data_IF_265190726509
#
_entry.id   IF_265190726509
#
_cell.length_a   1.000
_cell.length_b   1.000
_cell.length_c   1.000
_cell.angle_alpha   90.00
_cell.angle_beta   90.00
_cell.angle_gamma   90.00
#
_symmetry.space_group_name_H-M   'P 1'
#
loop_
_entity.id
_entity.type
_entity.pdbx_description
1 polymer ?
#
# COMPACT_ATOMS: atom_id res chain seq x y z
N UNK A 1 -61.70 49.78 -27.79
CA UNK A 1 -62.58 48.31 -27.86
C UNK A 1 -61.41 47.44 -28.86
N UNK A 2 -61.66 46.20 -27.86
CA UNK A 2 -61.33 44.88 -28.39
C UNK A 2 -59.70 44.28 -28.65
N UNK A 3 -58.76 43.67 -28.19
CA UNK A 3 -59.16 42.34 -27.29
C UNK A 3 -57.70 42.18 -27.14
N UNK A 4 -57.45 41.40 -25.61
CA UNK A 4 -57.56 40.21 -25.43
C UNK A 4 -56.71 39.25 -25.83
N UNK A 5 -55.92 38.25 -25.19
CA UNK A 5 -55.67 36.66 -24.73
C UNK A 5 -54.24 36.73 -25.64
N UNK A 6 -53.14 36.15 -25.19
CA UNK A 6 -52.79 35.19 -23.90
C UNK A 6 -51.48 34.67 -23.86
N UNK A 7 -51.08 34.30 -22.78
CA UNK A 7 -49.14 34.55 -22.86
C UNK A 7 -49.15 32.68 -23.06
N UNK A 8 -48.02 32.33 -23.20
CA UNK A 8 -47.41 30.90 -22.78
C UNK A 8 -46.95 30.25 -23.91
N UNK A 9 -46.31 30.70 -24.88
CA UNK A 9 -45.53 29.42 -26.20
C UNK A 9 -44.37 29.97 -25.83
N UNK A 10 -43.49 31.04 -25.25
CA UNK A 10 -42.58 31.37 -25.09
C UNK A 10 -41.51 30.66 -24.23
N UNK A 11 -42.10 30.24 -23.40
CA UNK A 11 -41.34 29.59 -22.11
C UNK A 11 -41.43 28.32 -22.17
N UNK A 12 -42.33 27.50 -22.90
CA UNK A 12 -42.15 26.10 -23.07
C UNK A 12 -40.66 25.88 -24.19
N UNK A 13 -40.95 26.41 -25.12
CA UNK A 13 -39.87 26.21 -26.26
C UNK A 13 -38.02 26.04 -25.80
N UNK A 14 -38.19 27.22 -24.86
CA UNK A 14 -36.60 27.40 -24.39
C UNK A 14 -36.49 26.28 -23.51
N UNK A 15 -37.50 25.40 -22.92
CA UNK A 15 -37.24 24.65 -21.72
C UNK A 15 -36.96 23.60 -22.09
N UNK A 16 -37.48 22.99 -23.47
CA UNK A 16 -37.39 21.46 -23.82
C UNK A 16 -36.27 21.72 -24.97
N UNK A 17 -35.86 22.60 -25.75
CA UNK A 17 -34.66 22.77 -26.63
C UNK A 17 -33.42 23.16 -25.95
N UNK A 18 -33.52 23.47 -24.32
CA UNK A 18 -31.91 23.63 -23.86
C UNK A 18 -31.85 21.91 -22.93
N UNK A 19 -33.08 21.36 -22.94
CA UNK A 19 -32.86 20.28 -22.22
C UNK A 19 -32.00 19.20 -23.09
N UNK A 20 -32.99 19.00 -24.30
CA UNK A 20 -32.56 18.16 -25.63
C UNK A 20 -30.94 18.94 -26.08
N UNK A 21 -29.91 20.02 -26.18
CA UNK A 21 -29.26 19.89 -26.53
C UNK A 21 -28.45 19.65 -25.22
N UNK A 22 -28.32 20.31 -24.96
CA UNK A 22 -27.34 19.63 -22.89
C UNK A 22 -27.26 17.99 -23.58
N UNK A 23 -28.05 17.28 -23.56
CA UNK A 23 -28.19 15.64 -23.24
C UNK A 23 -27.37 15.78 -24.44
N UNK A 24 -28.13 16.07 -25.76
CA UNK A 24 -27.57 15.38 -26.95
C UNK A 24 -25.82 15.49 -26.97
N UNK A 25 -25.01 16.83 -26.56
CA UNK A 25 -23.38 16.80 -26.67
C UNK A 25 -22.62 16.49 -25.48
N UNK A 26 -23.96 16.28 -24.27
CA UNK A 26 -22.78 15.44 -23.45
C UNK A 26 -22.59 14.01 -23.66
N UNK A 27 -24.00 13.75 -24.19
CA UNK A 27 -24.34 12.16 -24.94
C UNK A 27 -22.87 11.69 -26.42
N UNK A 28 -23.05 12.52 -27.28
CA UNK A 28 -22.16 12.01 -28.04
C UNK A 28 -20.61 12.51 -27.70
N UNK A 29 -20.53 13.06 -26.50
CA UNK A 29 -19.18 13.91 -25.78
C UNK A 29 -18.29 12.52 -25.27
N UNK A 30 -19.20 11.82 -24.30
CA UNK A 30 -19.02 10.37 -23.72
C UNK A 30 -18.73 9.42 -24.80
N UNK A 31 -19.61 8.94 -25.61
CA UNK A 31 -19.56 8.20 -26.60
C UNK A 31 -18.28 8.13 -27.30
N UNK A 32 -17.67 9.30 -28.04
CA UNK A 32 -16.68 9.58 -28.81
C UNK A 32 -15.25 9.22 -27.97
N UNK A 33 -15.14 9.91 -26.63
CA UNK A 33 -14.50 9.16 -25.74
C UNK A 33 -13.84 8.00 -25.34
N UNK A 34 -15.60 7.16 -25.08
CA UNK A 34 -15.54 5.76 -25.01
C UNK A 34 -15.00 4.78 -26.22
N UNK A 35 -15.35 5.52 -27.42
CA UNK A 35 -14.96 4.22 -28.58
C UNK A 35 -13.53 4.84 -28.47
N UNK A 36 -12.72 6.09 -28.74
CA UNK A 36 -11.86 6.29 -28.72
C UNK A 36 -10.72 5.56 -27.59
N UNK A 37 -11.03 5.34 -26.10
CA UNK A 37 -10.61 4.60 -25.37
C UNK A 37 -10.56 2.96 -25.46
N UNK A 38 -11.71 2.35 -26.37
CA UNK A 38 -11.67 0.67 -26.77
C UNK A 38 -10.49 0.66 -28.28
N UNK A 39 -10.59 1.40 -29.13
CA UNK A 39 -9.88 1.54 -29.61
C UNK A 39 -8.32 1.94 -29.90
N UNK A 40 -8.23 2.64 -28.99
CA UNK A 40 -6.88 2.49 -28.13
C UNK A 40 -6.18 1.30 -27.44
N UNK A 41 -7.24 1.01 -26.24
CA UNK A 41 -6.97 -0.56 -25.87
C UNK A 41 -6.80 -1.65 -27.02
N UNK A 42 -7.47 -1.76 -28.08
CA UNK A 42 -7.38 -2.92 -28.83
C UNK A 42 -6.40 -1.99 -29.69
N UNK A 43 -6.00 -1.34 -29.50
CA UNK A 43 -4.60 -0.96 -30.75
C UNK A 43 -3.26 -1.56 -29.44
N UNK A 44 -3.07 -1.20 -28.46
CA UNK A 44 -2.22 -1.32 -27.31
C UNK A 44 -1.95 -3.31 -27.44
N UNK A 45 -3.66 -3.69 -27.25
CA UNK A 45 -3.44 -5.13 -27.28
C UNK A 45 -2.74 -5.92 -28.76
N UNK A 46 -3.27 -5.44 -29.60
CA UNK A 46 -2.10 -5.93 -31.16
C UNK A 46 -0.64 -5.54 -31.00
N UNK A 47 -0.74 -4.28 -30.44
CA UNK A 47 1.11 -4.05 -30.43
C UNK A 47 1.56 -5.20 -29.61
N UNK A 48 1.04 -5.17 -28.48
CA UNK A 48 1.34 -6.19 -27.57
C UNK A 48 1.59 -7.96 -27.75
N UNK A 49 0.51 -8.13 -28.93
CA UNK A 49 0.52 -9.29 -29.48
C UNK A 49 1.39 -9.40 -30.40
N UNK A 50 2.03 -8.39 -31.15
CA UNK A 50 3.16 -8.77 -31.90
C UNK A 50 4.45 -8.11 -31.29
N UNK A 51 4.54 -8.63 -30.37
CA UNK A 51 5.75 -8.54 -29.75
C UNK A 51 6.81 -7.00 -29.48
N UNK A 52 5.52 -6.01 -29.10
CA UNK A 52 6.32 -4.85 -28.78
C UNK A 52 6.91 -5.66 -27.52
N UNK A 53 8.28 -5.14 -27.52
CA UNK A 53 8.61 -5.32 -26.38
C UNK A 53 8.25 -4.73 -24.96
N UNK A 54 8.35 -5.69 -24.22
CA UNK A 54 8.14 -5.47 -22.80
C UNK A 54 9.09 -4.15 -22.06
N UNK A 55 10.36 -3.63 -22.66
CA UNK A 55 10.81 -2.52 -22.50
C UNK A 55 10.16 -1.56 -23.38
N UNK A 56 9.48 -1.45 -24.42
CA UNK A 56 8.92 0.26 -24.38
C UNK A 56 7.66 0.18 -23.41
N UNK A 57 7.04 -0.81 -23.37
CA UNK A 57 5.82 -0.43 -22.30
C UNK A 57 6.24 0.04 -21.22
N UNK A 58 7.41 -0.48 -20.65
CA UNK A 58 7.93 -0.09 -18.93
C UNK A 58 8.45 1.69 -19.42
N UNK A 59 9.57 1.76 -20.88
CA UNK A 59 9.72 3.24 -21.43
C UNK A 59 8.04 3.94 -21.16
N UNK A 60 7.19 3.57 -21.80
CA UNK A 60 6.06 4.61 -21.17
C UNK A 60 5.82 4.56 -20.33
N UNK A 61 5.26 3.91 -19.48
CA UNK A 61 4.89 3.84 -17.89
C UNK A 61 6.03 4.69 -17.33
N UNK A 62 7.46 5.28 -17.48
CA UNK A 62 8.22 5.69 -17.20
C UNK A 62 8.41 7.60 -17.74
N UNK A 63 7.99 6.82 -18.94
CA UNK A 63 7.70 8.57 -19.54
C UNK A 63 6.41 9.06 -18.34
N UNK A 64 5.17 8.54 -18.61
CA UNK A 64 4.00 9.25 -17.69
C UNK A 64 4.13 9.32 -16.37
N UNK A 65 4.97 8.42 -15.28
CA UNK A 65 4.98 9.17 -14.05
C UNK A 65 6.28 10.17 -14.05
N UNK A 66 7.13 10.60 -15.08
CA UNK A 66 8.34 11.50 -15.06
C UNK A 66 6.94 12.99 -15.40
N UNK A 67 6.16 12.67 -16.15
CA UNK A 67 5.27 13.78 -16.69
C UNK A 67 4.24 14.13 -15.68
N UNK A 68 3.48 13.06 -14.92
CA UNK A 68 3.08 13.34 -14.50
C UNK A 68 2.87 13.46 -12.55
N UNK A 69 3.52 12.90 -12.13
CA UNK A 69 3.79 12.50 -10.55
C UNK A 69 5.06 13.60 -10.18
N UNK A 70 5.58 14.57 -10.61
CA UNK A 70 6.80 15.51 -10.21
C UNK A 70 7.67 15.05 -9.46
N UNK A 71 7.67 13.35 -9.48
CA UNK A 71 8.84 12.61 -8.80
C UNK A 71 10.45 12.75 -9.32
N UNK A 72 11.60 12.72 -8.68
CA UNK A 72 12.54 13.20 -9.56
C UNK A 72 12.84 11.59 -10.52
N UNK A 73 13.92 11.68 -11.71
CA UNK A 73 13.76 10.53 -12.76
C UNK A 73 14.14 9.07 -12.01
N UNK A 74 14.81 8.94 -10.90
CA UNK A 74 15.04 8.26 -9.99
C UNK A 74 13.98 7.65 -9.46
N UNK A 75 13.19 7.46 -8.68
CA UNK A 75 12.17 7.58 -8.22
C UNK A 75 11.04 6.58 -9.41
N UNK A 76 10.56 7.28 -10.39
CA UNK A 76 10.15 6.53 -11.60
C UNK A 76 10.46 5.90 -11.95
N UNK A 77 12.10 5.55 -12.07
CA UNK A 77 12.70 4.25 -13.02
C UNK A 77 12.70 3.23 -11.91
N UNK A 78 12.98 3.56 -10.55
CA UNK A 78 12.73 2.28 -9.52
C UNK A 78 11.55 1.67 -9.31
N UNK A 79 10.51 2.20 -9.35
CA UNK A 79 9.12 1.72 -9.05
C UNK A 79 8.92 1.06 -10.31
N UNK A 80 8.93 1.99 -11.92
CA UNK A 80 8.59 1.23 -12.79
C UNK A 80 9.21 0.32 -12.77
N UNK A 81 10.62 -0.01 -12.47
CA UNK A 81 11.19 -1.48 -12.80
C UNK A 81 10.98 -2.21 -11.66
N UNK A 82 10.88 -2.27 -10.44
CA UNK A 82 10.49 -2.79 -9.48
C UNK A 82 9.09 -3.32 -9.74
N UNK A 83 7.89 -3.00 -9.98
CA UNK A 83 6.63 -3.14 -10.78
C UNK A 83 6.87 -3.93 -11.78
N UNK A 84 7.89 -4.05 -12.70
CA UNK A 84 7.79 -4.67 -13.93
C UNK A 84 6.64 -6.10 -14.42
N UNK A 85 6.84 -7.01 -13.28
CA UNK A 85 6.80 -8.21 -13.75
C UNK A 85 4.90 -8.24 -13.39
N UNK A 86 4.92 -7.61 -11.88
CA UNK A 86 3.60 -7.13 -11.60
C UNK A 86 2.65 -6.27 -12.78
N UNK A 87 3.17 -4.95 -12.88
CA UNK A 87 2.58 -4.21 -14.20
C UNK A 87 2.24 -4.99 -15.37
N UNK A 88 3.21 -5.92 -16.19
CA UNK A 88 3.14 -6.65 -16.98
C UNK A 88 2.08 -7.65 -17.07
N UNK A 89 2.25 -8.38 -15.82
CA UNK A 89 0.75 -9.56 -14.92
C UNK A 89 -0.34 -8.87 -15.58
N UNK A 90 -0.92 -7.70 -14.50
CA UNK A 90 -2.04 -7.06 -14.80
C UNK A 90 -2.32 -6.59 -15.97
N UNK A 91 -1.38 -5.77 -16.89
CA UNK A 91 -1.82 -5.38 -17.87
C UNK A 91 -2.13 -6.50 -18.72
N UNK A 92 -1.36 -7.50 -18.74
CA UNK A 92 -2.16 -8.67 -19.70
C UNK A 92 -3.46 -9.03 -18.96
N UNK A 93 -3.33 -9.32 -17.98
CA UNK A 93 -5.34 -9.76 -17.55
C UNK A 93 -6.02 -8.79 -17.91
N UNK A 94 -6.00 -7.44 -18.03
CA UNK A 94 -7.07 -5.59 -17.99
C UNK A 94 -6.71 -5.55 -19.64
N UNK A 95 -5.90 -5.85 -20.61
CA UNK A 95 -6.23 -5.18 -21.86
C UNK A 95 -6.76 -6.22 -22.81
N UNK A 96 -6.93 -7.60 -22.44
CA UNK A 96 -7.95 -8.71 -22.88
C UNK A 96 -9.11 -8.41 -22.15
N UNK A 97 -9.39 -7.30 -21.64
CA UNK A 97 -11.22 -6.65 -21.16
C UNK A 97 -11.17 -5.00 -21.27
N UNK A 98 -11.08 -4.80 -22.25
CA UNK A 98 -10.98 -3.11 -23.16
C UNK A 98 -12.01 -2.44 -22.37
N UNK A 99 -13.28 -3.04 -22.24
CA UNK A 99 -14.36 -2.57 -21.14
C UNK A 99 -13.83 -2.77 -20.03
N UNK A 100 -13.55 -3.06 -19.30
CA UNK A 100 -12.79 -3.18 -18.12
C UNK A 100 -12.28 -1.99 -18.03
N UNK A 101 -11.28 -1.79 -18.08
CA UNK A 101 -9.96 -0.79 -18.75
C UNK A 101 -10.92 0.65 -18.77
N UNK A 102 -11.47 0.95 -19.65
CA UNK A 102 -12.27 1.73 -20.59
C UNK A 102 -12.72 2.45 -19.20
N UNK A 103 -13.60 1.11 -18.38
CA UNK A 103 -15.06 1.74 -17.50
C UNK A 103 -14.27 2.05 -15.93
N UNK A 104 -12.77 1.53 -15.97
CA UNK A 104 -12.03 2.10 -14.77
C UNK A 104 -11.69 3.51 -15.11
N UNK A 105 -11.23 4.22 -16.38
CA UNK A 105 -10.95 5.23 -16.62
C UNK A 105 -12.09 6.98 -17.19
N UNK A 106 -13.04 5.95 -17.35
CA UNK A 106 -14.35 6.94 -17.80
C UNK A 106 -15.65 6.53 -17.28
N UNK A 107 -16.58 7.30 -16.99
CA UNK A 107 -17.57 6.75 -16.23
C UNK A 107 -18.32 6.38 -17.71
N UNK A 108 -19.24 5.45 -17.75
CA UNK A 108 -20.72 5.11 -18.63
C UNK A 108 -19.73 4.75 -19.96
N UNK A 109 -18.25 4.26 -19.41
CA UNK A 109 -17.42 3.70 -21.02
C UNK A 109 -17.10 2.28 -20.45
N UNK A 110 -18.16 1.27 -20.13
CA UNK A 110 -18.18 0.02 -19.09
C UNK A 110 -17.95 -0.12 -17.94
N UNK A 111 -18.65 -1.44 -17.69
CA UNK A 111 -18.77 -1.67 -16.02
C UNK A 111 -17.41 -2.54 -15.73
N UNK A 112 -16.72 -1.46 -14.98
CA UNK A 112 -15.18 -2.21 -14.18
C UNK A 112 -15.73 -3.39 -13.27
N UNK A 113 -15.04 -4.71 -13.21
CA UNK A 113 -15.18 -4.89 -12.04
C UNK A 113 -14.56 -4.24 -11.10
N UNK A 114 -15.02 -3.87 -10.23
CA UNK A 114 -15.08 -2.77 -8.86
C UNK A 114 -15.30 -3.74 -7.82
N UNK A 115 -14.38 -4.75 -7.15
CA UNK A 115 -13.88 -5.64 -6.05
C UNK A 115 -14.94 -4.92 -4.58
N UNK A 116 -14.92 -3.42 -4.79
CA UNK A 116 -15.47 -2.44 -3.65
C UNK A 116 -16.76 -2.55 -4.14
N UNK A 117 -17.56 -2.99 -4.90
CA UNK A 117 -19.14 -2.81 -5.38
C UNK A 117 -19.23 -4.19 -5.56
N UNK A 118 -19.00 -5.30 -5.56
CA UNK A 118 -19.45 -6.80 -5.89
C UNK A 118 -19.66 -7.03 -4.10
N UNK A 119 -20.98 -7.26 -3.95
CA UNK A 119 -21.50 -7.56 -3.03
C UNK A 119 -21.51 -9.37 -2.82
N UNK A 120 -19.93 -9.22 -1.85
CA UNK A 120 -19.68 -10.76 -1.96
C UNK A 120 -20.29 -10.95 -0.05
N UNK A 121 -20.84 -12.69 0.04
CA UNK A 121 -20.95 -13.14 1.22
C UNK A 121 -20.19 -14.14 1.98
N UNK A 122 -19.91 -14.29 3.63
CA UNK A 122 -19.67 -15.00 4.22
C UNK A 122 -20.17 -15.79 4.54
N UNK A 123 -20.75 -17.12 4.20
CA UNK A 123 -21.71 -18.07 4.59
C UNK A 123 -21.38 -18.62 6.25
N UNK A 124 -21.92 -17.67 7.09
CA UNK A 124 -20.96 -18.16 8.20
C UNK A 124 -21.89 -19.27 8.77
N UNK A 125 -20.83 -20.72 9.61
CA UNK A 125 -21.71 -21.65 10.30
C UNK A 125 -23.15 -21.61 10.84
N UNK A 126 -23.88 -22.28 10.96
CA UNK A 126 -24.71 -22.48 11.70
C UNK A 126 -25.19 -22.39 12.69
N UNK A 127 -25.72 -21.54 13.58
CA UNK A 127 -26.05 -21.27 14.92
C UNK A 127 -25.74 -22.23 15.92
N UNK A 128 -25.23 -22.51 17.14
CA UNK A 128 -24.98 -23.69 17.59
C UNK A 128 -26.43 -23.80 18.33
N UNK A 129 -27.01 -24.76 18.78
CA UNK A 129 -28.18 -25.33 19.64
C UNK A 129 -27.76 -24.49 20.74
N UNK A 130 -28.69 -23.39 21.15
CA UNK A 130 -28.96 -22.51 22.84
C UNK A 130 -28.34 -23.52 23.82
N UNK A 131 -28.80 -24.99 24.00
CA UNK A 131 -28.11 -26.05 25.27
C UNK A 131 -26.45 -26.62 24.95
N UNK A 132 -25.87 -25.85 23.82
CA UNK A 132 -24.62 -26.09 24.17
C UNK A 132 -23.31 -25.17 24.35
N UNK A 133 -24.00 -23.65 24.22
CA UNK A 133 -23.13 -23.12 25.33
C UNK A 133 -24.22 -23.35 26.63
N UNK A 134 -22.81 -23.96 27.92
CA UNK A 134 -22.90 -23.92 29.34
C UNK A 134 -23.77 -22.53 29.61
N UNK A 135 -24.71 -22.18 30.48
CA UNK A 135 -24.53 -20.55 30.53
C UNK A 135 -24.23 -20.39 31.59
N UNK A 136 -22.64 -21.04 31.95
CA UNK A 136 -21.21 -20.40 32.51
C UNK A 136 -20.69 -19.33 31.90
N UNK A 137 -20.91 -18.99 30.19
CA UNK A 137 -20.33 -19.04 29.31
C UNK A 137 -20.98 -17.46 29.22
N UNK A 138 -22.48 -17.33 29.51
CA UNK A 138 -22.86 -15.99 29.54
C UNK A 138 -22.03 -15.24 30.28
N UNK A 139 -21.38 -14.53 29.34
CA UNK A 139 -20.49 -12.75 30.35
C UNK A 139 -21.15 -12.67 31.50
N UNK A 140 -20.62 -13.27 32.71
CA UNK A 140 -20.83 -12.89 33.90
C UNK A 140 -20.28 -11.18 34.12
N UNK A 141 -21.38 -10.31 34.06
CA UNK A 141 -21.09 -8.45 33.87
C UNK A 141 -20.09 -8.44 34.69
N UNK A 142 -19.18 -7.77 34.45
CA UNK A 142 -17.73 -7.75 34.72
C UNK A 142 -17.93 -6.88 36.22
N UNK A 143 -17.72 -8.15 37.28
CA UNK A 143 -17.90 -7.42 38.41
C UNK A 143 -16.02 -7.18 38.19
N UNK A 144 -16.03 -6.06 38.69
CA UNK A 144 -14.55 -5.22 39.24
C UNK A 144 -14.06 -6.62 40.28
N UNK A 145 -13.69 -7.48 40.03
CA UNK A 145 -13.28 -8.71 41.30
C UNK A 145 -11.71 -7.46 41.30
N UNK A 146 -11.64 -7.18 43.15
CA UNK A 146 -10.68 -7.19 43.25
C UNK A 146 -9.38 -7.70 43.22
N UNK A 147 -8.06 -8.13 42.62
CA UNK A 147 -7.10 -8.89 42.60
C UNK A 147 -7.09 -9.75 41.12
N UNK A 148 -7.46 -9.27 40.10
CA UNK A 148 -7.44 -9.80 38.73
C UNK A 148 -5.92 -9.62 37.95
N UNK A 149 -5.24 -10.42 37.85
CA UNK A 149 -3.68 -9.94 37.53
C UNK A 149 -4.05 -9.41 36.20
N UNK A 150 -3.32 -8.49 35.80
CA UNK A 150 -3.37 -7.47 34.71
C UNK A 150 -2.56 -8.02 33.79
N UNK A 151 -3.39 -8.55 32.47
CA UNK A 151 -2.35 -8.52 31.06
C UNK A 151 -1.69 -7.58 30.84
N UNK A 152 -0.21 -7.49 30.72
CA UNK A 152 0.52 -6.46 29.93
C UNK A 152 0.93 -6.53 28.45
N UNK A 153 0.48 -6.35 27.35
CA UNK A 153 0.87 -6.76 26.31
C UNK A 153 1.30 -4.99 25.71
N UNK A 154 2.73 -5.50 24.97
CA UNK A 154 3.61 -4.62 23.94
C UNK A 154 3.35 -4.55 22.75
N UNK A 155 2.86 -3.83 22.25
CA UNK A 155 2.01 -3.28 20.72
C UNK A 155 3.26 -2.66 19.78
N UNK A 156 4.07 -2.89 19.16
CA UNK A 156 5.09 -2.03 17.99
C UNK A 156 4.47 -2.39 16.72
N UNK A 157 4.26 -1.10 16.29
CA UNK A 157 3.74 -1.32 14.90
C UNK A 157 4.92 0.09 14.00
N UNK A 158 5.39 -0.09 12.61
CA UNK A 158 5.19 1.07 11.56
C UNK A 158 6.83 1.66 12.30
N UNK A 159 7.31 0.99 12.58
CA UNK A 159 8.86 1.11 13.14
C UNK A 159 9.52 1.51 11.91
N UNK A 160 9.52 1.37 10.47
CA UNK A 160 10.28 1.54 9.69
C UNK A 160 12.16 1.90 9.43
N UNK A 161 12.59 0.52 9.35
CA UNK A 161 14.05 0.69 9.88
C UNK A 161 14.47 1.15 8.41
N UNK A 162 15.21 2.63 9.07
CA UNK A 162 15.78 2.80 7.41
C UNK A 162 17.79 2.28 7.80
N UNK A 163 17.87 1.81 7.47
CA UNK A 163 19.24 0.78 7.41
C UNK A 163 20.27 1.95 7.18
N UNK A 164 19.68 2.76 5.97
CA UNK A 164 20.68 3.92 5.17
C UNK A 164 20.47 5.82 5.91
N UNK A 165 19.77 5.38 6.99
CA UNK A 165 19.95 6.46 7.59
C UNK A 165 21.20 7.10 8.03
N UNK A 166 21.63 8.32 7.95
CA UNK A 166 23.05 9.26 7.99
C UNK A 166 22.82 10.42 8.77
N UNK A 167 22.53 10.55 10.22
CA UNK A 167 22.99 12.14 10.77
C UNK A 167 23.84 12.85 9.74
N UNK A 168 23.26 14.03 10.01
CA UNK A 168 23.88 15.18 8.84
C UNK A 168 23.20 15.08 7.78
N UNK A 169 22.97 13.94 7.15
CA UNK A 169 22.06 14.10 5.83
C UNK A 169 20.58 15.21 6.02
N UNK A 170 20.56 15.36 4.37
CA UNK A 170 19.55 16.32 4.06
C UNK A 170 18.06 15.60 4.38
N UNK A 171 17.51 16.40 5.44
CA UNK A 171 16.33 15.97 6.19
C UNK A 171 14.91 17.11 5.53
N UNK A 172 15.06 18.06 3.93
CA UNK A 172 14.29 18.35 3.42
C UNK A 172 14.95 18.23 1.65
N UNK A 173 14.49 17.10 1.74
CA UNK A 173 15.31 16.66 0.19
C UNK A 173 13.99 16.26 -1.18
N UNK A 174 14.24 16.16 -2.15
CA UNK A 174 13.34 16.24 -2.99
C UNK A 174 12.60 15.10 -3.17
N UNK A 175 13.28 14.21 -2.65
CA UNK A 175 12.33 12.79 -2.55
C UNK A 175 11.34 12.67 -1.81
N UNK A 176 10.51 11.18 -1.68
CA UNK A 176 9.23 10.67 -0.78
C UNK A 176 9.81 10.80 0.38
N UNK A 177 11.51 9.83 0.42
CA UNK A 177 11.60 9.65 1.78
C UNK A 177 13.22 10.67 1.37
N UNK A 178 14.38 11.03 2.95
CA UNK A 178 14.81 11.69 3.13
C UNK A 178 16.24 11.35 4.07
N UNK A 179 17.22 12.21 4.31
CA UNK A 179 18.18 11.67 6.08
C UNK A 179 18.94 10.67 5.55
N UNK A 180 19.00 10.27 3.83
CA UNK A 180 20.08 9.03 3.52
C UNK A 180 21.28 10.00 2.68
N UNK A 181 22.41 9.50 2.42
CA UNK A 181 23.59 9.78 2.13
C UNK A 181 23.33 10.16 0.49
N UNK A 182 22.14 10.07 -0.08
CA UNK A 182 21.63 10.50 -1.70
C UNK A 182 20.81 11.28 -1.36
N UNK A 183 20.13 11.65 -0.22
CA UNK A 183 18.99 12.62 -0.31
C UNK A 183 19.46 14.34 -0.74
N UNK A 184 18.90 14.55 -1.47
CA UNK A 184 19.32 15.89 -2.07
C UNK A 184 18.38 16.80 -2.38
N UNK A 185 18.37 18.28 -2.42
CA UNK A 185 17.64 19.65 -2.01
C UNK A 185 18.11 20.22 -3.67
N UNK A 186 17.26 21.37 -3.72
CA UNK A 186 16.85 22.21 -4.95
C UNK A 186 18.36 22.81 -4.65
N UNK A 187 18.95 23.27 -3.93
CA UNK A 187 20.34 24.10 -3.96
C UNK A 187 21.23 22.75 -4.82
N UNK A 188 21.44 21.75 -4.38
CA UNK A 188 22.51 20.45 -4.89
C UNK A 188 22.61 20.64 -6.49
N UNK A 189 21.10 20.52 -7.06
CA UNK A 189 21.52 21.36 -8.61
C UNK A 189 22.40 22.20 -9.00
N UNK A 190 23.21 23.39 -8.37
CA UNK A 190 24.10 24.21 -8.68
C UNK A 190 25.55 23.47 -7.72
N UNK A 191 26.74 23.40 -9.03
CA UNK A 191 27.72 22.88 -8.01
C UNK A 191 28.53 23.64 -7.26
N UNK A 192 28.21 24.94 -7.45
CA UNK A 192 28.70 26.06 -6.01
C UNK A 192 27.78 25.62 -4.83
N UNK A 193 26.81 25.32 -4.45
CA UNK A 193 26.14 24.82 -3.80
C UNK A 193 25.49 23.08 -2.96
N UNK A 194 26.25 22.80 -3.98
CA UNK A 194 26.62 20.68 -3.58
C UNK A 194 26.15 20.37 -2.39
N UNK A 195 27.06 21.05 -1.65
CA UNK A 195 27.26 20.93 0.13
C UNK A 195 26.18 21.94 0.90
N UNK A 196 25.55 22.25 -0.16
CA UNK A 196 24.67 23.37 1.31
C UNK A 196 23.53 22.15 1.78
N UNK A 197 23.18 21.91 2.48
CA UNK A 197 22.62 21.28 3.74
C UNK A 197 21.04 22.17 4.07
N UNK A 198 20.13 22.29 3.75
CA UNK A 198 18.79 22.99 4.23
C UNK A 198 18.58 22.73 5.55
N UNK A 199 18.69 21.24 6.04
CA UNK A 199 18.18 21.00 7.78
C UNK A 199 18.91 19.66 7.67
N UNK A 200 20.00 19.54 8.65
CA UNK A 200 21.12 18.12 9.20
C UNK A 200 19.67 17.30 9.42
N UNK A 201 19.83 16.23 9.40
CA UNK A 201 19.13 14.84 9.80
C UNK A 201 19.85 14.19 11.34
N UNK A 202 19.03 14.79 11.99
CA UNK A 202 19.75 14.55 13.72
C UNK A 202 20.19 13.00 14.05
N UNK A 203 20.50 12.38 14.77
CA UNK A 203 21.09 11.47 15.11
C UNK A 203 20.40 10.23 15.60
N UNK A 204 19.49 10.82 16.54
CA UNK A 204 18.51 9.57 16.74
C UNK A 204 16.93 9.77 15.81
N UNK A 205 16.70 10.50 14.77
CA UNK A 205 15.92 10.65 14.19
C UNK A 205 15.26 12.10 13.66
N UNK A 206 14.36 12.74 12.69
CA UNK A 206 13.93 13.69 12.13
C UNK A 206 13.00 14.26 11.82
N UNK A 207 12.63 14.83 12.48
CA UNK A 207 10.84 15.51 11.98
C UNK A 207 10.73 15.92 10.64
N UNK A 208 10.27 14.81 10.09
CA UNK A 208 10.56 15.24 8.53
C UNK A 208 10.19 14.03 7.50
N UNK A 209 10.43 14.34 6.04
CA UNK A 209 10.05 13.48 5.44
C UNK A 209 11.14 11.91 5.72
N UNK A 210 11.48 11.69 7.09
CA UNK A 210 12.63 10.60 7.23
C UNK A 210 11.91 9.98 8.19
N UNK A 211 12.40 8.24 8.32
CA UNK A 211 12.12 6.93 9.05
C UNK A 211 13.27 6.89 9.67
N UNK A 212 13.77 6.20 10.50
CA UNK A 212 14.01 5.50 11.85
C UNK A 212 15.37 4.92 11.88
N UNK A 213 16.40 5.79 12.47
CA UNK A 213 17.18 4.77 11.84
C UNK A 213 17.41 3.90 13.44
N UNK A 214 18.59 2.52 13.01
CA UNK A 214 18.32 0.98 13.42
C UNK A 214 18.96 1.40 15.09
N UNK A 215 19.74 2.11 15.51
CA UNK A 215 19.84 2.88 16.85
C UNK A 215 18.99 3.45 17.56
N UNK A 216 18.09 3.67 16.98
CA UNK A 216 16.43 4.26 17.80
C UNK A 216 15.74 3.20 18.34
N UNK A 217 16.13 2.47 17.27
CA UNK A 217 14.80 1.73 17.58
C UNK A 217 15.35 0.83 18.62
N UNK A 218 16.66 -0.22 18.45
CA UNK A 218 17.40 -0.52 19.35
C UNK A 218 17.40 0.15 21.08
N UNK A 219 17.70 1.33 21.33
CA UNK A 219 17.46 2.53 22.16
C UNK A 219 16.06 2.04 22.48
N UNK A 220 14.76 2.33 21.96
CA UNK A 220 13.20 1.85 22.59
C UNK A 220 13.65 0.47 23.37
N UNK A 221 13.92 -0.26 22.11
CA UNK A 221 13.60 -1.64 22.53
C UNK A 221 14.35 -1.81 24.31
N UNK A 222 15.76 -1.33 23.98
CA UNK A 222 16.23 -1.32 25.43
C UNK A 222 15.83 -0.65 26.63
N UNK A 223 15.22 0.32 26.18
CA UNK A 223 14.54 0.92 27.54
C UNK A 223 13.19 0.28 28.15
N UNK A 224 12.85 -0.27 27.03
CA UNK A 224 11.11 -0.75 27.07
C UNK A 224 11.75 -2.34 28.21
N UNK A 225 12.82 -2.61 27.94
CA UNK A 225 13.50 -3.99 28.55
C UNK A 225 13.68 -3.31 29.99
N UNK A 226 14.30 -2.66 30.02
CA UNK A 226 14.95 -1.61 31.84
C UNK A 226 13.72 -1.24 32.60
N UNK A 227 12.60 -0.86 31.49
CA UNK A 227 11.54 -0.09 32.60
C UNK A 227 10.40 -0.84 33.06
N UNK A 228 9.58 -1.49 31.73
CA UNK A 228 8.87 -2.48 32.04
C UNK A 228 8.94 -3.97 32.32
N UNK A 229 8.33 -4.74 33.12
CA UNK A 229 8.08 -5.96 33.99
C UNK A 229 6.81 -6.46 33.49
N UNK A 230 6.72 -7.59 33.33
CA UNK A 230 6.50 -8.86 33.31
C UNK A 230 5.33 -8.60 31.94
N UNK A 231 5.90 -8.18 31.20
CA UNK A 231 4.99 -8.59 29.67
C UNK A 231 4.89 -9.59 29.10
N UNK A 232 3.55 -9.87 29.32
CA UNK A 232 3.08 -11.44 28.80
C UNK A 232 3.34 -11.95 27.28
N UNK A 233 3.00 -10.85 26.80
CA UNK A 233 3.65 -10.98 24.89
C UNK A 233 3.61 -9.61 24.12
N UNK A 234 4.56 -9.66 23.36
CA UNK A 234 4.84 -8.81 22.17
C UNK A 234 3.59 -9.11 20.83
N UNK A 235 3.12 -7.68 20.42
CA UNK A 235 2.66 -7.69 19.22
C UNK A 235 3.42 -6.95 17.99
N UNK A 236 3.97 -7.43 16.90
CA UNK A 236 4.76 -7.00 15.98
C UNK A 236 4.00 -6.21 14.66
N UNK A 237 2.99 -5.20 14.63
CA UNK A 237 2.24 -4.98 13.42
C UNK A 237 2.67 -4.96 12.33
N UNK A 238 3.32 -5.34 12.02
CA UNK A 238 4.14 -4.26 10.44
C UNK A 238 4.73 -3.70 9.98
N UNK A 239 4.86 -3.36 8.87
CA UNK A 239 5.42 -1.71 8.45
C UNK A 239 7.23 -1.64 9.38
N UNK A 240 7.68 -2.53 8.69
CA UNK A 240 9.29 -2.74 9.54
C UNK A 240 10.20 -1.88 8.53
N UNK A 241 9.96 -2.15 6.84
CA UNK A 241 10.73 -1.60 5.70
C UNK A 241 10.66 -0.12 5.77
N UNK A 242 11.71 0.71 5.61
CA UNK A 242 11.77 2.17 5.66
C UNK A 242 10.98 2.48 3.86
N UNK A 243 10.40 3.32 3.74
CA UNK A 243 9.30 4.39 2.89
C UNK A 243 10.67 4.46 1.22
N UNK A 244 11.69 3.51 1.02
CA UNK A 244 12.24 3.75 0.52
C UNK A 244 12.09 3.04 -1.02
N UNK A 245 10.90 2.68 -1.39
CA UNK A 245 9.98 1.86 -1.51
C UNK A 245 10.40 1.50 -3.11
N UNK A 246 11.48 2.14 -4.35
CA UNK A 246 11.75 2.85 -5.44
C UNK A 246 13.09 1.79 -5.73
N UNK A 247 13.78 2.01 -4.55
CA UNK A 247 15.20 1.33 -4.42
C UNK A 247 15.67 -0.16 -3.48
N UNK A 248 14.69 -0.57 -2.44
CA UNK A 248 14.52 -2.02 -1.67
C UNK A 248 14.29 -3.32 -2.26
N UNK A 249 15.11 -4.08 -1.92
CA UNK A 249 15.12 -5.43 -2.56
C UNK A 249 14.18 -6.52 -1.75
N UNK A 250 14.35 -7.50 -2.17
CA UNK A 250 13.86 -8.64 -1.40
C UNK A 250 14.92 -9.03 0.21
N UNK A 251 16.42 -9.18 0.20
CA UNK A 251 17.31 -9.37 0.86
C UNK A 251 17.33 -8.11 1.57
N UNK A 252 16.85 -6.77 1.21
CA UNK A 252 16.69 -5.88 2.49
C UNK A 252 15.84 -6.17 3.45
N UNK A 253 14.98 -6.76 3.30
CA UNK A 253 13.24 -7.01 3.80
C UNK A 253 14.05 -8.05 4.41
N UNK A 254 14.53 -8.89 4.10
CA UNK A 254 15.12 -10.20 4.78
C UNK A 254 15.85 -9.55 6.07
N UNK A 255 17.08 -8.73 5.88
CA UNK A 255 17.81 -8.19 6.25
C UNK A 255 17.14 -7.67 7.63
N UNK A 256 16.45 -6.45 7.47
CA UNK A 256 15.31 -5.81 8.01
C UNK A 256 14.43 -6.62 9.23
N UNK A 257 13.58 -7.93 8.66
CA UNK A 257 13.65 -8.81 9.39
C UNK A 257 13.89 -9.41 10.70
N UNK A 258 15.50 -10.09 9.96
CA UNK A 258 16.71 -10.83 11.16
C UNK A 258 16.76 -9.83 11.88
N UNK A 259 17.45 -8.38 11.50
CA UNK A 259 17.98 -7.13 12.62
C UNK A 259 16.54 -7.11 13.68
N UNK A 260 15.21 -6.98 13.38
CA UNK A 260 14.40 -6.90 14.21
C UNK A 260 14.37 -8.25 14.86
N UNK A 261 14.30 -9.21 14.75
CA UNK A 261 14.20 -10.70 15.05
C UNK A 261 15.46 -11.01 16.20
N UNK A 262 16.97 -10.64 15.96
CA UNK A 262 17.58 -10.52 16.48
C UNK A 262 17.67 -9.66 18.04
N UNK A 263 16.96 -8.35 17.36
CA UNK A 263 16.77 -7.27 18.61
C UNK A 263 15.62 -8.05 19.31
N UNK A 264 14.56 -7.99 19.17
CA UNK A 264 13.77 -8.78 20.15
C UNK A 264 14.36 -9.71 21.13
N UNK A 265 15.46 -10.93 20.26
CA UNK A 265 15.55 -11.97 21.37
C UNK A 265 16.90 -11.23 22.11
N UNK A 266 17.26 -10.64 21.84
CA UNK A 266 18.59 -9.96 22.33
C UNK A 266 17.62 -9.29 24.23
N UNK A 267 17.05 -8.80 23.53
CA UNK A 267 16.04 -7.70 24.70
C UNK A 267 15.21 -8.23 25.46
N UNK A 268 13.79 -9.26 24.93
CA UNK A 268 13.24 -10.35 25.45
C UNK A 268 13.35 -11.66 25.04
N UNK A 269 14.51 -12.37 25.55
CA UNK A 269 14.52 -13.56 25.02
C UNK A 269 13.67 -14.69 25.43
N UNK A 270 12.45 -14.21 26.51
CA UNK A 270 12.06 -15.15 27.12
C UNK A 270 10.38 -14.58 27.05
N UNK A 271 10.28 -13.87 26.27
CA UNK A 271 8.64 -13.24 26.30
C UNK A 271 7.82 -13.83 24.34
N UNK A 272 6.83 -14.46 24.25
CA UNK A 272 6.01 -14.60 23.27
C UNK A 272 6.05 -13.64 22.57
N UNK A 273 6.41 -13.61 21.07
CA UNK A 273 6.24 -12.42 20.09
C UNK A 273 5.42 -13.06 18.98
N UNK A 274 4.32 -12.21 18.74
CA UNK A 274 3.30 -12.55 17.49
C UNK A 274 3.58 -11.24 16.32
N UNK A 275 4.56 -11.65 15.02
CA UNK A 275 4.43 -11.00 14.21
C UNK A 275 3.12 -10.94 13.00
N UNK A 276 2.58 -10.04 12.38
CA UNK A 276 2.17 -9.89 10.90
C UNK A 276 3.19 -9.29 10.24
N UNK A 277 2.36 -8.67 9.12
CA UNK A 277 2.78 -8.40 8.17
C UNK A 277 1.86 -6.97 7.67
N UNK A 278 2.72 -6.08 7.75
CA UNK A 278 2.01 -4.60 6.79
C UNK A 278 2.05 -4.72 5.41
N UNK A 279 2.08 -3.35 5.22
CA UNK A 279 1.73 -2.92 3.47
C UNK A 279 3.33 -2.80 2.79
N UNK A 280 3.98 -2.57 3.83
CA UNK A 280 5.65 -2.03 3.44
C UNK A 280 6.38 -3.54 3.29
N UNK A 281 6.11 -4.44 3.58
CA UNK A 281 6.83 -5.76 3.75
C UNK A 281 7.07 -6.52 2.20
N UNK A 282 6.24 -5.95 1.23
CA UNK A 282 6.13 -6.16 -0.13
C UNK A 282 6.91 -5.93 -0.81
N UNK A 283 7.53 -6.40 -1.95
CA UNK A 283 8.79 -6.37 -3.08
C UNK A 283 8.50 -6.62 -4.30
N UNK A 284 7.76 -6.22 -4.95
CA UNK A 284 7.14 -4.49 -5.15
C UNK A 284 6.09 -3.55 -3.56
N UNK A 285 6.54 -2.95 -2.79
CA UNK A 285 5.40 -2.42 -1.79
C UNK A 285 4.18 -2.34 -2.45
N UNK A 286 3.48 -3.10 -1.07
CA UNK A 286 1.73 -3.47 -1.25
C UNK A 286 1.16 -4.75 -1.53
N UNK A 287 2.38 -5.55 -2.63
CA UNK A 287 2.33 -6.68 -3.52
C UNK A 287 2.38 -7.65 -2.60
N UNK A 288 0.60 -8.22 -2.56
CA UNK A 288 0.63 -9.44 -1.73
C UNK A 288 -0.72 -9.75 -2.68
N UNK A 289 -0.26 -11.40 -3.35
CA UNK A 289 -0.63 -11.87 -4.92
C UNK A 289 -1.62 -12.90 -3.62
N UNK A 290 -2.93 -13.03 -3.85
CA UNK A 290 -3.60 -14.12 -3.69
C UNK A 290 -3.22 -15.69 -4.20
N UNK A 291 -3.66 -16.69 -3.33
CA UNK A 291 -3.30 -18.17 -3.89
C UNK A 291 -3.75 -18.24 -5.44
N UNK A 292 -4.70 -17.46 -6.16
CA UNK A 292 -5.04 -18.28 -7.48
C UNK A 292 -3.94 -17.40 -7.99
N UNK A 293 -3.10 -16.10 -7.76
CA UNK A 293 -2.11 -15.78 -8.59
C UNK A 293 -0.78 -16.76 -9.04
N UNK A 294 -0.33 -16.55 -9.70
CA UNK A 294 1.02 -17.24 -10.18
C UNK A 294 2.12 -17.00 -8.95
N UNK A 295 2.62 -18.40 -8.77
CA UNK A 295 3.62 -18.52 -7.10
C UNK A 295 4.56 -17.72 -7.69
N UNK A 296 5.35 -17.67 -8.70
CA UNK A 296 6.59 -16.30 -8.86
C UNK A 296 5.77 -14.91 -7.97
N UNK A 297 4.84 -14.67 -8.34
CA UNK A 297 4.26 -13.30 -7.70
C UNK A 297 4.05 -13.25 -6.68
N UNK A 298 3.68 -14.41 -5.40
CA UNK A 298 3.62 -14.59 -4.43
C UNK A 298 5.22 -14.20 -3.11
N UNK A 299 4.82 -13.72 -2.47
CA UNK A 299 5.72 -13.38 -1.45
C UNK A 299 6.05 -14.32 -0.35
N UNK A 300 6.66 -15.58 -0.67
CA UNK A 300 6.32 -16.81 0.33
C UNK A 300 7.58 -16.72 0.72
N UNK A 301 8.86 -16.10 0.06
CA UNK A 301 10.10 -15.58 1.10
C UNK A 301 10.01 -14.79 1.94
N UNK A 302 8.80 -13.84 1.82
CA UNK A 302 8.63 -13.10 3.03
C UNK A 302 7.52 -13.74 4.22
N UNK A 303 7.19 -14.42 3.66
CA UNK A 303 6.27 -15.70 5.12
C UNK A 303 6.85 -16.57 5.52
N UNK A 304 7.99 -16.85 4.82
CA UNK A 304 8.78 -17.61 5.32
C UNK A 304 9.55 -17.29 6.47
N UNK A 305 10.18 -15.91 5.60
CA UNK A 305 10.66 -14.88 6.99
C UNK A 305 9.81 -14.84 8.36
N UNK A 306 9.10 -13.89 8.32
CA UNK A 306 8.46 -13.98 8.74
C UNK A 306 7.92 -15.67 10.40
N UNK A 307 7.58 -16.46 9.26
CA UNK A 307 7.73 -17.62 10.15
C UNK A 307 8.66 -18.01 10.65
N UNK A 308 10.10 -17.95 10.33
CA UNK A 308 11.23 -18.70 11.33
C UNK A 308 11.32 -17.39 12.32
N UNK A 309 10.99 -16.47 12.10
CA UNK A 309 11.07 -15.57 13.21
C UNK A 309 10.21 -15.89 14.32
N UNK A 310 8.90 -16.09 14.26
CA UNK A 310 8.10 -16.29 15.31
C UNK A 310 8.26 -17.92 15.84
N UNK A 311 8.63 -19.19 14.71
CA UNK A 311 8.59 -20.24 15.02
C UNK A 311 8.58 -20.49 16.45
N UNK A 312 9.67 -19.77 17.21
CA UNK A 312 9.32 -20.26 18.70
C UNK A 312 8.24 -20.17 19.83
N UNK A 313 7.78 -19.72 18.87
CA UNK A 313 6.34 -18.99 19.60
C UNK A 313 4.79 -19.42 19.02
N UNK A 314 5.24 -20.42 18.25
CA UNK A 314 3.86 -20.98 17.13
C UNK A 314 4.05 -22.46 17.88
N UNK A 315 3.11 -23.15 17.98
CA UNK A 315 2.38 -24.08 18.09
C UNK A 315 2.48 -25.19 16.58
N UNK A 316 3.04 -26.14 16.51
CA UNK A 316 3.07 -26.83 15.20
C UNK A 316 2.27 -26.80 14.40
N UNK A 317 0.77 -27.15 14.87
CA UNK A 317 -0.49 -26.92 13.91
C UNK A 317 -0.48 -25.44 13.53
N UNK A 318 -0.45 -24.36 14.14
CA UNK A 318 -0.79 -23.00 13.51
C UNK A 318 0.76 -22.74 12.77
N UNK A 319 1.91 -23.04 13.28
CA UNK A 319 3.00 -23.24 11.73
C UNK A 319 2.67 -23.83 10.32
N UNK A 320 1.69 -24.83 10.35
CA UNK A 320 1.42 -25.43 9.36
C UNK A 320 0.35 -24.65 8.09
N UNK A 321 -0.22 -23.64 8.86
CA UNK A 321 -1.34 -23.10 8.10
C UNK A 321 -0.93 -21.32 7.47
N UNK A 322 0.64 -21.17 8.03
CA UNK A 322 1.18 -20.10 7.74
C UNK A 322 2.18 -20.09 6.50
N UNK A 323 2.28 -20.76 6.04
CA UNK A 323 3.25 -21.48 4.81
C UNK A 323 2.46 -21.93 3.28
#
# INVERSE_FOLDING_TARGET
MISRKFPILSTIFLTLTFGILLTAQVSESINFKCQACHAAVEGFKFAYERNVTSDKIIEFAIFICKTFTHHEPLVCQGMTSQFRAQFLYVVEKLIFAPAQLCGMLMNDCGTPHNPFNSNWTIPLPPKPKENQYDKKDASPGFTKSQGKQTFRVLQLSDLHFDTFYQPGAESVCLDPICCQADSSNMHQKNPKTRNHIIKPAGYWGTIGKCDVPYWTIENMLKHINGTERNLDYIMLSGDYMSHKDWSYTKMDHLNVIRNLTDLIEKYFPETPTFWTIGNHEGVPVNTFAPHFVPKEFRPQWLYNAVYQSGKKWLNPKNAKEMI
#
